data_IF_381952955591
#
_entry.id   IF_381952955591
#
_cell.length_a   1.000
_cell.length_b   1.000
_cell.length_c   1.000
_cell.angle_alpha   90.00
_cell.angle_beta   90.00
_cell.angle_gamma   90.00
#
_symmetry.space_group_name_H-M   'P 1'
#
loop_
_entity.id
_entity.type
_entity.pdbx_description
1 polymer ?
#
# COMPACT_ATOMS: atom_id res chain seq x y z
N UNK A 1 -10.57 5.95 14.69
CA UNK A 1 -10.79 4.85 13.35
C UNK A 1 -9.27 5.46 12.43
N UNK A 2 -8.58 6.64 12.25
CA UNK A 2 -7.77 7.15 11.70
C UNK A 2 -6.64 6.48 11.93
N UNK A 3 -6.08 6.46 13.49
CA UNK A 3 -4.95 5.80 13.71
C UNK A 3 -4.70 4.58 13.37
N UNK A 4 -5.96 3.56 13.84
CA UNK A 4 -5.49 2.17 13.30
C UNK A 4 -5.17 2.01 11.35
N UNK A 5 -5.82 2.76 10.63
CA UNK A 5 -5.42 3.30 9.24
C UNK A 5 -4.35 3.67 8.83
N UNK A 6 -3.47 4.46 9.55
CA UNK A 6 -2.25 4.93 9.23
C UNK A 6 -1.48 3.82 9.53
N UNK A 7 -1.17 3.57 10.69
CA UNK A 7 -0.08 2.49 11.33
C UNK A 7 -0.06 1.27 9.96
N UNK A 8 -1.43 0.72 9.52
CA UNK A 8 -1.30 0.33 8.72
C UNK A 8 -1.08 0.68 7.33
N UNK A 9 -1.17 1.85 7.01
CA UNK A 9 -0.11 2.65 5.83
C UNK A 9 1.22 2.58 5.76
N UNK A 10 1.28 3.28 7.04
CA UNK A 10 2.70 3.19 7.09
C UNK A 10 3.58 1.82 7.35
N UNK A 11 2.95 0.87 8.02
CA UNK A 11 4.19 -0.60 7.56
C UNK A 11 3.92 -0.96 5.74
N UNK A 12 3.00 -0.84 5.18
CA UNK A 12 3.07 -1.05 4.15
C UNK A 12 3.98 -0.03 3.19
N UNK A 13 3.98 1.12 3.47
CA UNK A 13 5.65 2.26 3.31
C UNK A 13 6.45 1.31 3.42
N UNK A 14 6.64 0.45 4.90
CA UNK A 14 7.98 -0.15 4.78
C UNK A 14 8.14 -1.07 4.21
N UNK A 15 7.44 -2.11 3.89
CA UNK A 15 7.09 -3.05 2.96
C UNK A 15 7.77 -2.61 1.61
N UNK A 16 7.52 -1.33 0.93
CA UNK A 16 7.52 -0.98 -0.06
C UNK A 16 9.57 -0.24 -0.26
N UNK A 17 9.76 0.09 0.70
CA UNK A 17 11.45 0.29 0.49
C UNK A 17 11.98 -0.45 0.33
N UNK A 18 12.49 -2.22 0.57
CA UNK A 18 12.72 -3.25 -0.12
C UNK A 18 12.88 -3.31 -1.29
N UNK A 19 11.78 -3.36 -1.96
CA UNK A 19 11.68 -3.28 -3.23
C UNK A 19 11.75 -1.60 -4.13
N UNK A 20 11.85 -1.02 -3.65
CA UNK A 20 12.48 0.44 -4.21
C UNK A 20 13.83 0.16 -4.42
N UNK A 21 14.86 -0.17 -3.56
CA UNK A 21 15.86 -0.43 -3.50
C UNK A 21 16.49 -1.33 -4.11
N UNK A 22 15.98 -2.36 -4.42
CA UNK A 22 15.77 -3.65 -5.39
C UNK A 22 15.75 -3.53 -6.85
N UNK A 23 15.13 -2.38 -7.19
CA UNK A 23 15.09 -2.10 -8.80
C UNK A 23 15.70 -2.33 -9.63
N UNK A 24 17.33 -2.12 -9.11
CA UNK A 24 18.05 -1.97 -10.13
C UNK A 24 18.62 -3.11 -10.12
N UNK A 25 18.78 -4.23 -9.80
CA UNK A 25 18.68 -5.62 -9.86
C UNK A 25 18.07 -6.76 -10.94
N UNK A 26 16.58 -6.68 -10.83
CA UNK A 26 15.77 -7.53 -10.85
C UNK A 26 14.45 -6.73 -12.33
N UNK A 27 14.99 -5.94 -13.18
CA UNK A 27 14.13 -5.30 -13.62
C UNK A 27 12.67 -5.50 -14.07
N UNK A 28 11.91 -5.76 -14.90
CA UNK A 28 10.67 -5.61 -15.78
C UNK A 28 9.75 -6.84 -14.26
N UNK A 29 10.14 -7.76 -13.90
CA UNK A 29 9.35 -8.44 -13.11
C UNK A 29 9.19 -7.75 -11.84
N UNK A 30 10.13 -6.67 -11.41
CA UNK A 30 9.71 -6.50 -9.85
C UNK A 30 8.75 -4.94 -10.03
N UNK A 31 8.69 -4.66 -11.43
CA UNK A 31 7.77 -3.71 -11.68
C UNK A 31 6.33 -4.49 -12.13
N UNK A 32 6.17 -4.80 -12.25
CA UNK A 32 4.50 -5.74 -12.46
C UNK A 32 4.19 -6.93 -11.00
N UNK A 33 5.25 -6.73 -9.89
CA UNK A 33 5.13 -6.99 -8.62
C UNK A 33 4.28 -6.09 -8.06
N UNK A 34 5.56 -4.65 -8.05
CA UNK A 34 4.59 -3.58 -7.20
C UNK A 34 3.55 -3.15 -7.77
N UNK A 35 3.29 -3.40 -8.57
CA UNK A 35 2.15 -3.24 -9.79
C UNK A 35 1.12 -3.82 -8.60
N UNK A 36 1.17 -5.09 -8.88
CA UNK A 36 0.30 -5.77 -8.27
C UNK A 36 -0.22 -5.36 -6.44
N UNK A 37 0.94 -5.13 -6.50
CA UNK A 37 1.07 -4.86 -4.90
C UNK A 37 0.22 -3.19 -4.22
N UNK A 38 0.41 -2.02 -4.93
CA UNK A 38 -0.21 -1.08 -5.30
C UNK A 38 -1.45 -1.07 -5.38
N UNK A 39 -2.19 -1.92 -6.21
CA UNK A 39 -3.29 -1.96 -6.79
C UNK A 39 -3.73 -2.71 -5.70
N UNK A 40 -3.34 -3.69 -4.81
CA UNK A 40 -4.12 -4.20 -3.67
C UNK A 40 -4.61 -3.41 -2.49
N UNK A 41 -3.08 -2.58 -2.39
CA UNK A 41 -3.51 -1.21 -1.46
C UNK A 41 -4.41 -0.20 -1.34
N UNK A 42 -4.76 -0.01 -2.98
CA UNK A 42 -5.56 0.75 -3.34
C UNK A 42 -6.73 0.23 -3.20
N UNK A 43 -6.95 -1.12 -3.26
CA UNK A 43 -8.64 -2.17 -3.36
C UNK A 43 -8.57 -2.25 -1.55
N UNK A 44 -7.81 -2.07 -0.80
CA UNK A 44 -7.81 -1.93 0.66
C UNK A 44 -8.48 -0.47 1.21
N UNK A 45 -7.85 0.37 0.80
CA UNK A 45 -8.12 2.03 0.98
C UNK A 45 -9.32 1.91 0.62
N UNK A 46 -9.62 1.87 -0.47
CA UNK A 46 -11.13 1.94 -1.26
C UNK A 46 -12.10 1.10 -0.39
N UNK A 47 -12.00 0.17 -0.25
CA UNK A 47 -12.46 -0.71 0.77
C UNK A 47 -13.18 0.31 2.39
N UNK A 48 -12.08 1.11 2.98
CA UNK A 48 -11.72 0.79 4.22
C UNK A 48 -12.84 2.76 3.44
N UNK A 49 -12.33 3.12 3.21
CA UNK A 49 -13.43 4.34 2.73
C UNK A 49 -14.58 4.01 2.70
N UNK A 50 -15.39 3.13 1.88
CA UNK A 50 -16.50 2.82 1.57
C UNK A 50 -16.82 2.19 2.65
N UNK A 51 -16.59 1.49 3.79
CA UNK A 51 -17.23 1.22 5.18
C UNK A 51 -17.28 2.84 6.17
N UNK A 52 -16.75 3.28 5.54
CA UNK A 52 -17.40 5.05 6.76
C UNK A 52 -15.86 5.32 7.27
N UNK A 53 -14.75 4.49 7.42
CA UNK A 53 -13.80 4.20 8.35
C UNK A 53 -13.37 5.95 8.71
N UNK A 54 -13.34 6.60 7.11
CA UNK A 54 -12.65 8.04 7.01
C UNK A 54 -13.81 9.23 6.85
N UNK A 55 -15.52 8.59 7.85
CA UNK A 55 -16.37 9.80 7.82
C UNK A 55 -15.66 10.41 9.32
N UNK A 56 -15.30 11.64 8.76
CA UNK A 56 -15.04 12.71 10.07
C UNK A 56 -16.02 13.64 10.37
N UNK A 57 -16.83 13.10 11.49
CA UNK A 57 -17.85 13.74 12.20
C UNK A 57 -17.49 14.47 13.14
#
# INVERSE_FOLDING_TARGET
MFALVFVVFDVETIFFYPWAMSFDVVGVSVFIEALIFVLILIVCSVYAWRKGVLEWS
#
